data_IF_640253141824
#
_entry.id   IF_640253141824
#
_cell.length_a   1.000
_cell.length_b   1.000
_cell.length_c   1.000
_cell.angle_alpha   90.00
_cell.angle_beta   90.00
_cell.angle_gamma   90.00
#
_symmetry.space_group_name_H-M   'P 1'
#
loop_
_entity.id
_entity.type
_entity.pdbx_description
1 polymer ?
#
# COMPACT_ATOMS: atom_id res chain seq x y z
N UNK A 1 -1.89 10.69 9.86
CA UNK A 1 -2.48 10.95 8.97
C UNK A 1 -2.89 8.95 9.16
N UNK A 2 -3.61 8.36 8.53
CA UNK A 2 -3.66 7.29 8.02
C UNK A 2 -4.00 7.10 6.85
N UNK A 3 -2.47 5.96 6.23
CA UNK A 3 -2.51 5.90 4.59
C UNK A 3 -3.00 4.15 5.11
N UNK A 4 -3.54 3.87 3.68
CA UNK A 4 -3.66 2.27 2.99
C UNK A 4 -2.25 1.40 2.82
N UNK A 5 -1.64 0.62 3.26
CA UNK A 5 -0.72 -0.19 3.05
C UNK A 5 -0.73 -1.31 2.82
N UNK A 6 0.34 -1.77 1.59
CA UNK A 6 0.50 -3.18 1.06
C UNK A 6 2.21 -2.83 0.99
N UNK A 7 2.18 -4.40 1.46
CA UNK A 7 3.56 -4.58 1.18
C UNK A 7 4.02 -5.35 -0.10
N UNK A 8 5.46 -4.80 -0.33
CA UNK A 8 5.74 -5.10 -1.82
C UNK A 8 5.66 -6.40 -2.09
N UNK A 9 5.81 -7.42 -1.30
CA UNK A 9 5.28 -9.27 -1.68
C UNK A 9 4.07 -9.35 -2.32
N UNK A 10 3.11 -8.58 -2.19
CA UNK A 10 1.54 -8.52 -2.64
C UNK A 10 1.29 -7.61 -3.49
N UNK A 11 1.85 -6.57 -3.50
CA UNK A 11 2.17 -5.61 -4.58
C UNK A 11 2.69 -6.10 -6.37
N UNK A 12 3.75 -7.34 -5.92
CA UNK A 12 4.29 -8.02 -7.12
C UNK A 12 3.35 -9.14 -7.81
N UNK A 13 3.22 -10.13 -6.28
CA UNK A 13 1.70 -11.13 -6.44
C UNK A 13 0.54 -10.34 -7.73
N UNK A 14 0.17 -9.31 -7.53
CA UNK A 14 -0.68 -8.96 -7.87
C UNK A 14 0.01 -8.33 -9.31
N UNK A 15 0.78 -7.87 -9.95
CA UNK A 15 1.77 -7.35 -10.90
C UNK A 15 1.10 -5.82 -10.80
N UNK A 16 1.11 -5.22 -10.08
CA UNK A 16 0.75 -3.93 -9.76
C UNK A 16 2.37 -3.28 -9.78
N UNK A 17 1.86 -1.75 -10.44
CA UNK A 17 3.30 -0.84 -10.57
C UNK A 17 3.36 0.09 -9.62
N UNK A 18 3.94 0.61 -9.10
CA UNK A 18 3.83 2.32 -7.99
C UNK A 18 3.74 2.94 -9.21
N UNK A 19 2.91 3.98 -9.21
CA UNK A 19 2.21 4.96 -10.03
C UNK A 19 3.26 6.79 -10.04
N UNK A 20 3.71 6.48 -8.06
CA UNK A 20 4.14 7.48 -7.63
C UNK A 20 5.44 7.29 -6.60
N UNK A 21 6.70 8.46 -6.66
CA UNK A 21 7.19 8.21 -5.48
C UNK A 21 6.59 8.68 -4.17
N UNK A 22 6.56 7.75 -2.94
CA UNK A 22 6.14 8.77 -1.75
C UNK A 22 6.98 8.82 -0.52
N UNK A 23 7.08 9.51 0.21
CA UNK A 23 8.04 10.26 1.40
C UNK A 23 8.17 8.69 1.98
N UNK A 24 9.09 9.61 3.37
CA UNK A 24 8.88 8.74 4.71
C UNK A 24 7.34 8.35 4.93
N UNK A 25 7.50 6.67 5.62
CA UNK A 25 6.23 6.71 6.39
C UNK A 25 6.95 5.98 7.89
N UNK A 26 6.03 6.64 9.12
CA UNK A 26 6.62 6.73 10.22
C UNK A 26 5.72 5.43 10.58
N UNK A 27 5.93 4.06 11.66
CA UNK A 27 5.27 3.34 11.88
C UNK A 27 4.86 3.99 13.38
N UNK A 28 3.66 2.86 14.36
CA UNK A 28 3.04 3.97 15.55
C UNK A 28 4.01 3.40 16.57
N UNK A 29 5.08 2.52 16.24
CA UNK A 29 6.16 2.51 17.35
C UNK A 29 7.49 3.56 16.82
N UNK A 30 7.29 4.68 16.36
CA UNK A 30 7.72 5.61 15.72
C UNK A 30 9.01 5.16 15.33
N UNK A 31 9.25 3.83 14.30
CA UNK A 31 10.04 2.84 13.65
C UNK A 31 9.71 4.05 12.05
N UNK A 32 10.72 4.28 11.41
CA UNK A 32 11.42 4.42 10.00
C UNK A 32 10.69 2.99 8.83
N UNK A 33 9.38 3.08 8.24
CA UNK A 33 9.55 2.25 7.61
C UNK A 33 9.64 1.96 5.78
N UNK A 34 10.38 1.14 5.41
CA UNK A 34 10.72 1.09 4.28
C UNK A 34 10.02 1.59 3.02
N UNK A 35 9.64 2.59 2.52
CA UNK A 35 8.52 2.73 1.37
C UNK A 35 9.66 2.63 0.20
N UNK A 36 8.67 1.84 -0.74
CA UNK A 36 8.68 1.72 -2.05
C UNK A 36 8.40 2.83 -3.03
N UNK A 37 6.68 3.27 -2.90
CA UNK A 37 6.45 4.40 -3.38
C UNK A 37 4.65 4.20 -3.15
N UNK A 38 3.87 4.82 -4.10
CA UNK A 38 2.97 4.87 -4.12
C UNK A 38 2.12 4.40 -5.20
N UNK A 39 0.79 3.41 -5.13
CA UNK A 39 0.00 3.27 -5.93
C UNK A 39 -1.47 4.28 -6.07
N UNK A 40 -1.31 5.10 -7.19
CA UNK A 40 -2.38 6.15 -7.05
C UNK A 40 -3.77 5.32 -7.70
N UNK A 41 -4.87 5.55 -6.74
CA UNK A 41 -5.93 5.66 -7.73
C UNK A 41 -6.31 3.97 -8.28
N UNK A 42 -5.63 3.02 -7.48
CA UNK A 42 -6.02 1.40 -6.94
C UNK A 42 -7.80 1.08 -7.01
N UNK A 43 -8.22 0.57 -8.37
CA UNK A 43 -9.58 0.29 -8.15
C UNK A 43 -10.44 -1.23 -7.19
N UNK A 44 -10.41 -0.67 -6.21
CA UNK A 44 -10.47 -2.22 -5.27
C UNK A 44 -12.01 -2.60 -5.20
N UNK A 45 -12.54 -3.91 -5.13
CA UNK A 45 -14.12 -4.42 -5.43
C UNK A 45 -13.79 -4.62 -4.05
N UNK A 46 -15.30 -4.52 -3.38
CA UNK A 46 -15.44 -4.80 -1.76
C UNK A 46 -16.07 -6.08 -1.71
N UNK A 47 -15.63 -7.01 -1.20
CA UNK A 47 -16.18 -8.48 -1.12
C UNK A 47 -17.22 -8.69 -0.52
N UNK A 48 -17.81 -7.78 0.84
CA UNK A 48 -18.71 -7.71 1.47
C UNK A 48 -19.96 -6.72 0.74
N UNK A 49 -19.47 -6.30 -0.65
CA UNK A 49 -20.44 -5.32 -1.09
C UNK A 49 -20.27 -5.33 -2.96
N UNK A 50 -21.00 -6.60 -2.84
CA UNK A 50 -20.40 -6.65 -5.05
C UNK A 50 -21.47 -5.77 -5.53
N UNK A 51 -20.31 -5.15 -6.14
CA UNK A 51 -20.59 -4.44 -7.16
C UNK A 51 -20.49 -2.97 -6.48
N UNK A 52 -20.05 -2.82 -5.92
CA UNK A 52 -19.25 -1.41 -5.35
C UNK A 52 -17.30 -1.56 -5.76
N UNK A 53 -17.22 -0.36 -6.00
CA UNK A 53 -15.76 -0.41 -6.16
C UNK A 53 -15.06 0.78 -5.30
N UNK A 54 -14.14 0.84 -4.58
CA UNK A 54 -13.17 2.29 -4.51
C UNK A 54 -12.18 2.23 -4.88
N UNK A 55 -11.84 3.79 -5.27
CA UNK A 55 -10.47 3.98 -5.87
C UNK A 55 -9.67 4.56 -4.44
N UNK A 56 -8.78 3.83 -4.06
CA UNK A 56 -7.48 4.11 -2.98
C UNK A 56 -5.95 4.25 -3.67
N UNK A 57 -5.59 5.30 -2.70
CA UNK A 57 -4.25 5.40 -3.02
C UNK A 57 -3.96 4.49 -1.90
N UNK A 58 -2.77 3.81 -2.19
CA UNK A 58 -2.49 2.76 -1.68
C UNK A 58 -0.82 3.14 -1.18
N UNK A 59 0.02 2.83 -0.37
CA UNK A 59 1.69 3.21 0.02
C UNK A 59 1.95 1.50 0.15
N UNK A 60 2.95 1.36 -0.73
CA UNK A 60 3.47 0.37 -0.85
C UNK A 60 5.33 0.30 0.12
N UNK A 61 5.03 -0.80 0.92
CA UNK A 61 6.16 -0.84 2.27
C UNK A 61 6.54 -2.16 1.85
N UNK A 62 8.22 -1.78 2.01
CA UNK A 62 8.88 -2.96 2.12
C UNK A 62 9.05 -3.21 3.28
N UNK A 63 8.19 -3.92 4.14
CA UNK A 63 8.38 -4.48 5.47
C UNK A 63 8.86 -5.61 5.74
N UNK A 64 9.88 -5.85 5.38
CA UNK A 64 10.91 -7.06 5.59
C UNK A 64 10.06 -7.70 7.07
N UNK A 65 9.82 -8.94 6.92
CA UNK A 65 9.65 -9.36 8.91
C UNK A 65 10.83 -9.49 9.83
N UNK A 66 10.82 -8.15 10.67
CA UNK A 66 12.27 -7.81 11.18
C UNK A 66 12.14 -9.14 12.21
N UNK A 67 12.98 -9.95 11.74
CA UNK A 67 12.98 -11.33 12.50
C UNK A 67 13.24 -11.71 13.67
#
# INVERSE_FOLDING_TARGET
>A
ASCNVMPLEVMNELNIKVTDAYGKCTAMDSREVPVVGCVKGLVVQLAAYPGKNLKLDVVIVDAQPSG
#
